data_IF_952800354901
#
_entry.id   IF_952800354901
#
_cell.length_a   1.000
_cell.length_b   1.000
_cell.length_c   1.000
_cell.angle_alpha   90.00
_cell.angle_beta   90.00
_cell.angle_gamma   90.00
#
_symmetry.space_group_name_H-M   'P 1'
#
loop_
_entity.id
_entity.type
_entity.pdbx_description
1 polymer ?
#
# COMPACT_ATOMS: atom_id res chain seq x y z
N UNK A 1 124.31 43.13 40.95
CA UNK A 1 124.80 43.56 39.54
C UNK A 1 124.52 44.61 39.45
N UNK A 2 125.75 45.35 38.91
CA UNK A 2 126.86 45.78 38.96
C UNK A 2 127.38 47.11 38.80
N UNK A 3 128.57 48.10 39.01
CA UNK A 3 129.59 47.31 39.95
C UNK A 3 130.45 48.49 40.01
N UNK A 4 131.08 49.06 40.94
CA UNK A 4 132.49 49.72 41.40
C UNK A 4 133.54 49.43 40.34
N UNK A 5 134.39 50.08 39.72
CA UNK A 5 135.72 50.10 39.91
C UNK A 5 136.37 51.80 39.33
N UNK A 6 136.75 52.19 39.96
CA UNK A 6 138.44 52.87 39.75
C UNK A 6 138.85 53.09 38.63
N UNK A 7 139.83 54.09 38.59
CA UNK A 7 140.75 54.37 39.65
C UNK A 7 141.41 55.76 39.06
N UNK A 8 141.80 56.66 39.96
CA UNK A 8 143.41 57.47 40.05
C UNK A 8 143.95 58.43 38.67
N UNK A 9 143.71 59.75 38.95
CA UNK A 9 145.20 59.98 39.30
C UNK A 9 145.63 61.70 38.97
N UNK A 10 145.97 62.09 39.35
CA UNK A 10 147.55 63.72 39.47
C UNK A 10 146.39 64.91 39.04
N UNK A 11 146.80 65.52 40.00
CA UNK A 11 146.95 66.89 40.29
C UNK A 11 148.59 67.00 40.02
N UNK A 12 148.91 68.05 39.79
CA UNK A 12 148.54 69.74 40.34
C UNK A 12 149.56 70.36 39.48
N UNK A 13 148.95 72.09 39.68
CA UNK A 13 149.66 72.90 39.80
C UNK A 13 150.95 73.63 38.48
N UNK A 14 150.85 75.36 38.64
CA UNK A 14 151.06 76.09 38.33
C UNK A 14 152.28 76.33 39.01
N UNK A 15 153.08 77.49 38.96
CA UNK A 15 153.73 78.73 38.99
C UNK A 15 155.17 78.85 40.07
N UNK A 16 156.32 79.07 39.78
CA UNK A 16 157.09 80.42 39.96
C UNK A 16 156.95 80.40 41.32
N UNK A 17 158.92 79.93 41.32
CA UNK A 17 159.47 80.82 42.30
C UNK A 17 158.85 82.54 42.92
N UNK A 18 159.65 82.88 44.04
CA UNK A 18 160.92 83.25 44.83
C UNK A 18 161.15 83.17 46.15
N UNK A 19 162.60 83.53 45.93
CA UNK A 19 163.71 83.61 46.96
C UNK A 19 162.36 83.95 48.32
N UNK A 20 163.76 83.70 50.02
CA UNK A 20 164.37 84.01 51.05
C UNK A 20 163.74 85.23 51.34
N UNK A 21 163.88 85.41 52.69
CA UNK A 21 164.48 84.58 53.99
C UNK A 21 164.16 86.09 55.16
N UNK A 22 163.42 85.25 56.65
CA UNK A 22 164.26 86.08 57.48
C UNK A 22 163.34 84.83 59.01
N UNK A 23 163.99 84.81 60.08
CA UNK A 23 163.01 83.94 60.80
C UNK A 23 162.40 84.91 62.19
N UNK A 24 161.85 85.20 62.15
CA UNK A 24 161.34 86.10 63.62
C UNK A 24 160.10 86.11 63.37
N UNK A 25 158.54 85.38 62.40
CA UNK A 25 158.08 85.53 62.49
C UNK A 25 156.87 84.41 63.13
N UNK A 26 157.14 83.46 63.68
CA UNK A 26 157.10 81.96 63.73
C UNK A 26 155.91 81.57 65.18
N UNK A 27 155.45 82.75 65.80
CA UNK A 27 154.86 82.86 66.95
C UNK A 27 153.46 83.25 67.34
N UNK A 28 153.33 84.28 65.80
CA UNK A 28 151.78 84.68 65.76
C UNK A 28 151.15 83.76 64.58
N UNK A 29 151.30 82.92 64.05
CA UNK A 29 150.37 82.08 62.76
C UNK A 29 149.76 80.81 63.40
N UNK A 30 149.88 80.75 64.86
CA UNK A 30 149.58 79.22 65.03
C UNK A 30 147.38 79.61 64.98
N UNK A 31 147.00 80.94 65.63
CA UNK A 31 145.24 81.13 65.71
C UNK A 31 144.77 81.61 64.54
N UNK A 32 145.15 81.66 63.03
CA UNK A 32 144.24 81.69 61.45
C UNK A 32 144.16 80.65 61.12
N UNK A 33 144.53 79.16 61.18
CA UNK A 33 144.85 78.15 60.39
C UNK A 33 143.42 77.01 60.85
N UNK A 34 143.51 77.76 62.25
CA UNK A 34 142.20 76.57 62.90
C UNK A 34 141.03 77.19 62.34
N UNK A 35 140.52 78.62 61.73
CA UNK A 35 139.33 79.09 61.58
C UNK A 35 139.03 79.16 60.24
N UNK A 36 140.16 78.51 59.11
CA UNK A 36 139.71 78.72 57.69
C UNK A 36 139.10 77.58 57.61
N UNK A 37 139.74 76.27 58.53
CA UNK A 37 139.57 74.78 58.13
C UNK A 37 138.10 74.27 58.32
N UNK A 38 137.58 74.69 59.77
CA UNK A 38 135.73 75.01 60.15
C UNK A 38 135.52 75.41 58.75
N UNK A 39 135.93 76.24 57.89
CA UNK A 39 134.73 76.87 57.20
C UNK A 39 134.52 75.87 55.92
N UNK A 40 135.50 75.57 55.87
CA UNK A 40 135.64 74.71 54.13
C UNK A 40 135.00 73.20 54.38
N UNK A 41 134.79 72.67 55.66
CA UNK A 41 134.18 71.50 56.07
C UNK A 41 132.82 72.06 55.85
N UNK A 42 132.46 73.25 56.74
CA UNK A 42 131.21 73.21 56.92
C UNK A 42 129.91 73.78 55.16
N UNK A 43 131.29 74.04 54.23
CA UNK A 43 130.54 74.19 53.11
C UNK A 43 130.22 72.86 52.21
N UNK A 44 131.26 71.88 52.53
CA UNK A 44 131.09 70.37 52.27
C UNK A 44 130.04 69.49 52.64
N UNK A 45 130.09 70.19 53.91
CA UNK A 45 128.91 69.14 54.48
C UNK A 45 127.86 70.21 53.82
N UNK A 46 127.27 70.99 54.03
CA UNK A 46 126.21 71.59 53.28
C UNK A 46 125.92 71.31 51.85
N UNK A 47 126.55 71.16 51.03
CA UNK A 47 126.53 70.58 49.80
C UNK A 47 125.86 69.50 49.73
N UNK A 48 126.90 68.51 50.16
CA UNK A 48 126.18 67.24 50.47
C UNK A 48 124.96 66.65 51.17
N UNK A 49 124.59 67.31 52.25
CA UNK A 49 123.87 67.74 52.58
C UNK A 49 122.36 68.07 51.50
N UNK A 50 122.53 68.79 50.85
CA UNK A 50 122.09 69.54 49.43
C UNK A 50 121.86 68.77 48.68
N UNK A 51 122.93 67.59 48.42
CA UNK A 51 122.36 67.16 47.48
C UNK A 51 121.49 65.10 48.17
N UNK A 52 121.86 64.90 49.29
CA UNK A 52 121.10 63.87 49.73
C UNK A 52 119.74 64.36 49.67
N UNK A 53 119.01 65.60 50.26
CA UNK A 53 117.87 66.58 50.22
C UNK A 53 117.63 66.42 48.40
N UNK A 54 118.44 66.45 47.48
CA UNK A 54 117.63 66.85 46.52
C UNK A 54 117.29 65.13 45.62
N UNK A 55 118.53 64.06 45.96
CA UNK A 55 118.10 63.32 45.54
C UNK A 55 117.14 62.45 46.60
N UNK A 56 116.95 62.48 47.85
CA UNK A 56 115.32 61.95 48.50
C UNK A 56 114.23 62.74 47.73
N UNK A 57 114.01 64.01 47.44
CA UNK A 57 113.00 64.59 46.87
C UNK A 57 113.13 64.27 45.30
N UNK A 58 113.76 64.30 44.83
CA UNK A 58 113.88 63.12 43.84
C UNK A 58 113.22 61.35 43.32
N UNK A 59 113.89 60.87 44.41
CA UNK A 59 113.30 59.55 45.28
C UNK A 59 111.73 59.51 45.21
N UNK A 60 111.68 60.68 46.30
CA UNK A 60 110.01 60.75 46.85
C UNK A 60 109.55 60.96 45.54
N UNK A 61 109.33 62.07 44.34
CA UNK A 61 108.90 62.46 43.31
C UNK A 61 108.90 61.42 42.46
N UNK A 62 109.57 60.60 42.15
CA UNK A 62 109.73 59.22 41.38
C UNK A 62 108.56 58.04 42.35
N UNK A 63 108.43 57.88 43.44
CA UNK A 63 107.85 57.43 44.44
C UNK A 63 106.12 57.75 44.14
N UNK A 64 105.76 59.37 44.31
CA UNK A 64 104.79 59.80 44.14
C UNK A 64 104.36 59.64 43.27
N UNK A 65 105.19 59.77 41.48
CA UNK A 65 104.51 59.51 40.28
C UNK A 65 104.21 57.91 40.07
N UNK A 66 104.90 57.00 40.66
CA UNK A 66 104.70 55.55 40.55
C UNK A 66 103.36 55.08 41.70
N UNK A 67 103.27 55.99 42.34
CA UNK A 67 101.68 55.99 42.97
C UNK A 67 100.80 56.42 42.47
N UNK A 68 100.96 57.89 41.90
CA UNK A 68 99.92 58.01 40.66
C UNK A 68 99.65 57.65 39.76
N UNK A 69 100.30 57.04 38.78
CA UNK A 69 100.85 55.82 37.82
C UNK A 69 99.70 54.46 38.24
N UNK A 70 99.86 54.02 39.68
CA UNK A 70 98.83 53.04 40.19
C UNK A 70 97.57 53.80 40.76
N UNK A 71 96.85 54.46 40.97
CA UNK A 71 96.53 55.22 41.09
C UNK A 71 95.46 55.46 40.29
N UNK A 72 95.88 55.93 38.94
CA UNK A 72 95.33 56.10 37.40
C UNK A 72 94.99 54.83 36.94
N UNK A 73 95.42 53.75 37.06
CA UNK A 73 95.48 52.31 36.38
C UNK A 73 94.41 51.94 37.27
N UNK A 74 94.53 51.84 38.42
CA UNK A 74 93.13 51.32 39.08
C UNK A 74 91.70 52.61 38.73
N UNK A 75 92.03 53.56 39.02
CA UNK A 75 90.81 54.60 38.26
C UNK A 75 90.09 53.99 36.67
N UNK A 76 91.01 53.63 35.99
CA UNK A 76 91.08 53.19 34.68
C UNK A 76 90.13 51.68 34.58
N UNK A 77 90.90 51.01 35.51
CA UNK A 77 89.86 49.53 35.87
C UNK A 77 88.87 49.44 36.87
N UNK A 78 88.62 50.84 38.01
CA UNK A 78 87.26 51.04 37.99
C UNK A 78 86.33 51.22 37.18
N UNK A 79 86.78 52.05 36.10
CA UNK A 79 86.18 52.97 35.11
C UNK A 79 85.88 51.41 34.05
N UNK A 80 86.38 50.39 34.07
CA UNK A 80 86.13 49.50 32.92
C UNK A 80 85.56 48.94 33.81
N UNK A 81 85.11 48.18 34.85
CA UNK A 81 84.42 47.55 35.74
C UNK A 81 83.22 47.95 36.23
N UNK A 82 83.06 49.61 35.70
CA UNK A 82 82.02 50.14 35.73
C UNK A 82 81.05 50.20 34.78
N UNK A 83 82.13 50.28 33.30
CA UNK A 83 81.33 50.25 32.41
C UNK A 83 80.36 48.59 31.72
N UNK A 84 81.62 47.80 32.15
CA UNK A 84 81.38 46.28 32.17
C UNK A 84 79.66 45.92 32.73
N UNK A 85 79.86 46.38 33.95
CA UNK A 85 78.54 46.44 35.30
C UNK A 85 77.13 46.84 34.58
N UNK A 86 77.25 48.28 33.62
CA UNK A 86 76.39 48.75 33.39
C UNK A 86 76.33 48.08 31.85
N UNK A 87 76.95 47.49 31.46
CA UNK A 87 76.83 46.02 29.82
C UNK A 87 75.73 45.06 30.26
N UNK A 88 76.18 44.98 31.83
CA UNK A 88 75.85 43.12 32.22
C UNK A 88 74.47 43.85 32.37
N UNK A 89 74.07 45.14 33.37
CA UNK A 89 72.68 45.67 33.48
C UNK A 89 71.56 45.56 32.70
N UNK A 90 72.45 46.37 31.49
CA UNK A 90 71.51 46.41 30.00
C UNK A 90 71.13 44.85 29.96
N UNK A 91 71.91 43.96 29.59
CA UNK A 91 71.75 42.64 29.17
C UNK A 91 70.92 41.71 30.34
N UNK A 92 71.08 41.94 31.21
CA UNK A 92 69.55 41.98 31.92
C UNK A 92 68.36 42.65 32.47
N UNK A 93 68.63 43.78 31.92
CA UNK A 93 67.17 44.52 31.42
C UNK A 93 66.37 44.04 29.73
N UNK A 94 67.33 43.58 29.11
CA UNK A 94 66.60 42.82 27.90
C UNK A 94 66.09 41.37 27.88
N UNK A 95 67.53 40.69 28.48
CA UNK A 95 66.58 39.51 28.97
C UNK A 95 65.20 39.43 29.85
N UNK A 96 65.09 40.24 30.45
CA UNK A 96 63.64 40.05 31.53
C UNK A 96 62.30 40.72 30.65
N UNK A 97 62.98 41.63 29.46
CA UNK A 97 62.14 42.30 28.99
C UNK A 97 61.22 40.99 27.98
N UNK A 98 62.63 39.95 27.40
CA UNK A 98 62.34 38.91 26.43
C UNK A 98 61.63 37.79 27.40
N UNK A 99 61.90 37.46 28.88
CA UNK A 99 60.93 36.25 29.32
C UNK A 99 59.53 37.10 29.52
N UNK A 100 59.22 38.10 29.75
CA UNK A 100 58.02 39.04 29.68
C UNK A 100 57.39 38.42 28.43
N UNK A 101 58.26 39.00 27.70
CA UNK A 101 57.31 38.72 26.06
C UNK A 101 57.02 37.09 26.09
N UNK A 102 58.11 36.28 26.54
CA UNK A 102 57.69 34.82 26.00
C UNK A 102 56.81 34.24 27.43
N UNK A 103 56.70 34.66 28.29
CA UNK A 103 55.15 34.63 29.25
C UNK A 103 54.38 34.99 28.80
N UNK A 104 54.42 36.35 28.08
CA UNK A 104 52.78 36.59 27.40
C UNK A 104 52.89 35.56 26.38
N UNK A 105 53.56 35.33 25.65
CA UNK A 105 53.43 34.27 24.13
C UNK A 105 53.07 32.84 24.63
N UNK A 106 53.66 32.16 25.40
CA UNK A 106 53.24 31.17 26.30
C UNK A 106 51.99 30.92 26.60
N UNK A 107 51.61 32.29 27.28
CA UNK A 107 49.99 32.16 28.28
C UNK A 107 49.19 32.53 26.67
N UNK A 108 49.52 33.29 25.73
CA UNK A 108 48.89 33.46 24.17
C UNK A 108 48.44 32.10 23.82
N UNK A 109 49.41 30.69 23.73
CA UNK A 109 49.57 29.80 22.93
C UNK A 109 48.86 28.59 23.81
N UNK A 110 48.78 28.34 24.94
CA UNK A 110 47.89 27.76 25.99
C UNK A 110 46.72 28.16 25.66
N UNK A 111 46.16 29.61 26.33
CA UNK A 111 44.30 29.77 25.89
C UNK A 111 44.21 29.61 24.41
N UNK A 112 45.04 29.49 23.63
CA UNK A 112 44.77 29.14 21.96
C UNK A 112 44.59 27.63 22.35
N UNK A 113 45.44 26.77 22.70
CA UNK A 113 45.10 25.46 23.20
C UNK A 113 44.20 25.24 23.72
N UNK A 114 43.72 25.77 24.38
CA UNK A 114 42.31 25.43 25.63
C UNK A 114 41.03 25.78 24.41
N UNK A 115 41.07 26.56 23.66
CA UNK A 115 40.14 27.36 22.49
C UNK A 115 40.03 25.62 21.47
N UNK A 116 41.18 25.31 20.90
CA UNK A 116 41.05 24.59 19.81
C UNK A 116 40.32 22.96 20.62
N UNK A 117 41.09 22.32 22.05
CA UNK A 117 40.73 21.68 22.38
C UNK A 117 39.08 21.54 22.89
N UNK A 118 38.65 22.72 23.14
CA UNK A 118 37.34 22.77 23.75
C UNK A 118 36.56 23.13 21.85
N UNK A 119 36.42 23.15 20.75
CA UNK A 119 36.31 23.57 19.32
C UNK A 119 36.05 21.75 19.12
N UNK A 120 37.40 21.25 19.39
CA UNK A 120 37.40 20.09 18.62
C UNK A 120 36.59 19.02 19.55
N UNK A 121 36.30 18.54 20.92
CA UNK A 121 35.38 18.38 21.67
C UNK A 121 33.68 18.58 20.93
N UNK A 122 33.70 20.04 20.96
CA UNK A 122 32.34 20.74 20.74
C UNK A 122 32.19 19.30 19.25
N UNK A 123 32.62 19.64 18.09
CA UNK A 123 33.23 19.10 17.01
C UNK A 123 32.48 17.46 16.93
N UNK A 124 33.31 16.89 18.37
CA UNK A 124 33.17 15.52 18.27
C UNK A 124 31.82 15.51 18.43
N UNK A 125 31.18 16.37 19.46
CA UNK A 125 29.59 15.95 20.22
C UNK A 125 28.34 16.08 19.10
N UNK A 126 28.58 16.95 17.82
CA UNK A 126 27.93 17.27 16.41
C UNK A 126 28.63 16.31 15.92
N UNK A 127 29.16 15.65 15.77
CA UNK A 127 29.57 14.28 14.59
C UNK A 127 29.07 12.99 15.22
N UNK A 128 28.93 12.69 17.07
CA UNK A 128 28.17 11.76 17.70
C UNK A 128 26.44 12.16 17.50
N UNK A 129 26.15 13.10 17.27
CA UNK A 129 24.73 13.89 17.34
C UNK A 129 24.23 13.14 15.94
N UNK A 130 25.26 13.63 15.20
CA UNK A 130 24.31 13.50 13.61
C UNK A 130 24.36 11.71 13.33
N UNK A 131 25.49 11.42 13.56
CA UNK A 131 25.86 9.65 13.78
C UNK A 131 24.52 9.31 14.22
N UNK A 132 24.02 9.56 15.30
CA UNK A 132 23.10 9.12 15.87
C UNK A 132 21.56 9.08 15.24
N UNK A 133 21.39 10.52 15.13
CA UNK A 133 20.19 11.07 14.35
C UNK A 133 20.37 10.23 12.72
N UNK A 134 21.28 10.50 11.92
CA UNK A 134 21.11 9.79 10.42
C UNK A 134 20.69 8.17 10.93
N UNK A 135 21.56 7.52 11.91
CA UNK A 135 20.91 6.29 12.11
C UNK A 135 19.56 5.68 12.53
N UNK A 136 19.49 6.63 13.20
CA UNK A 136 17.70 6.70 13.63
C UNK A 136 17.11 6.71 12.36
N UNK A 137 17.52 7.94 11.04
CA UNK A 137 16.82 8.24 10.27
C UNK A 137 16.80 7.14 9.46
N UNK A 138 17.70 6.48 9.20
CA UNK A 138 17.80 5.17 8.15
C UNK A 138 17.01 4.08 8.90
N UNK A 139 16.75 3.59 10.03
CA UNK A 139 16.28 2.77 10.59
C UNK A 139 14.64 2.99 10.45
N UNK A 140 13.91 4.27 10.62
CA UNK A 140 13.20 5.04 9.96
C UNK A 140 12.56 4.10 8.64
N UNK A 141 13.03 5.35 7.93
CA UNK A 141 13.69 4.28 6.63
C UNK A 141 13.22 2.95 6.10
N UNK A 142 14.21 2.04 6.54
CA UNK A 142 13.87 1.04 6.54
C UNK A 142 12.68 0.47 7.24
N UNK A 143 12.20 0.43 7.97
CA UNK A 143 10.62 0.69 8.84
C UNK A 143 9.79 1.10 7.86
N UNK A 144 9.91 1.90 6.74
CA UNK A 144 8.85 2.23 5.80
C UNK A 144 9.03 1.39 4.36
N UNK A 145 9.83 1.23 4.37
CA UNK A 145 10.46 0.13 3.37
C UNK A 145 9.64 -0.99 3.45
N UNK A 146 9.97 -1.51 4.82
CA UNK A 146 9.50 -2.82 4.93
C UNK A 146 7.78 -2.96 5.07
N UNK A 147 7.76 -2.16 5.35
CA UNK A 147 5.80 -1.60 5.45
C UNK A 147 5.40 -1.85 3.90
N UNK A 148 6.26 -0.47 3.51
CA UNK A 148 5.68 -0.60 1.70
C UNK A 148 5.82 -1.97 0.91
N UNK A 149 7.05 -2.57 1.17
CA UNK A 149 7.24 -4.19 0.83
C UNK A 149 5.68 -5.12 1.16
N UNK A 150 5.41 -5.22 2.39
CA UNK A 150 4.47 -5.82 2.67
C UNK A 150 2.90 -5.16 2.17
N UNK A 151 2.66 -4.43 1.70
CA UNK A 151 1.53 -3.53 1.18
C UNK A 151 1.53 -3.64 -0.71
N UNK A 152 2.57 -3.89 -0.75
CA UNK A 152 3.08 -4.21 -2.42
C UNK A 152 2.49 -5.86 -2.38
N UNK A 153 2.78 -6.77 -1.73
CA UNK A 153 3.06 -8.25 -1.40
C UNK A 153 1.29 -8.43 -1.44
N UNK A 154 0.99 -7.47 -0.62
CA UNK A 154 -0.83 -7.83 -0.14
C UNK A 154 -1.65 -7.59 -1.56
N UNK A 155 -1.25 -6.45 -2.10
CA UNK A 155 -1.93 -5.61 -2.98
C UNK A 155 -1.99 -6.92 -4.32
N UNK A 156 -0.38 -7.37 -4.34
CA UNK A 156 -0.45 -8.35 -5.89
C UNK A 156 -1.06 -9.63 -5.42
N UNK A 157 -1.48 -10.01 -4.25
CA UNK A 157 -2.07 -11.37 -3.75
C UNK A 157 -3.92 -11.23 -4.40
N UNK A 158 -4.11 -9.76 -3.44
CA UNK A 158 -5.20 -9.14 -3.99
C UNK A 158 -5.77 -9.16 -5.34
N UNK A 159 -4.58 -8.45 -6.18
CA UNK A 159 -5.23 -8.35 -7.81
C UNK A 159 -5.00 -9.91 -8.32
N UNK A 160 -4.20 -11.09 -7.67
CA UNK A 160 -4.47 -12.15 -8.25
C UNK A 160 -5.65 -12.95 -7.97
N UNK A 161 -6.03 -12.85 -6.96
CA UNK A 161 -7.57 -12.98 -6.36
C UNK A 161 -8.47 -12.54 -6.85
N UNK A 162 -8.53 -11.62 -7.73
CA UNK A 162 -9.75 -10.97 -8.10
C UNK A 162 -9.69 -11.10 -9.71
N UNK A 163 -8.32 -11.59 -9.92
CA UNK A 163 -8.47 -12.05 -11.13
C UNK A 163 -8.87 -13.38 -11.09
N UNK A 164 -8.55 -14.12 -10.34
CA UNK A 164 -9.43 -15.77 -10.47
C UNK A 164 -10.92 -15.73 -10.13
N UNK A 165 -11.65 -14.72 -9.90
CA UNK A 165 -12.80 -14.73 -9.44
C UNK A 165 -13.18 -14.20 -10.49
N UNK A 166 -12.55 -13.30 -11.14
CA UNK A 166 -13.22 -12.67 -12.83
C UNK A 166 -13.42 -13.99 -14.17
N UNK A 167 -12.19 -14.58 -13.82
CA UNK A 167 -12.44 -16.13 -14.75
C UNK A 167 -13.31 -17.29 -14.41
N UNK A 168 -13.57 -17.06 -13.04
CA UNK A 168 -14.67 -17.89 -12.36
C UNK A 168 -16.20 -17.40 -12.94
N UNK A 169 -16.49 -15.74 -12.60
CA UNK A 169 -17.77 -15.39 -13.10
C UNK A 169 -17.72 -15.29 -14.90
N UNK A 170 -16.70 -15.00 -15.44
CA UNK A 170 -16.71 -15.70 -16.93
C UNK A 170 -17.35 -16.89 -17.51
N UNK A 171 -16.62 -17.88 -16.38
CA UNK A 171 -17.13 -19.05 -16.70
C UNK A 171 -18.25 -19.54 -16.75
N UNK A 172 -19.07 -18.74 -15.68
CA UNK A 172 -20.07 -18.65 -14.55
C UNK A 172 -21.19 -18.63 -15.56
N UNK A 173 -20.16 -17.56 -16.55
CA UNK A 173 -21.73 -16.40 -17.57
C UNK A 173 -21.34 -16.85 -18.76
N UNK A 174 -20.53 -17.90 -19.25
CA UNK A 174 -20.50 -19.00 -20.48
C UNK A 174 -21.34 -19.95 -20.13
N UNK A 175 -21.50 -20.75 -19.16
CA UNK A 175 -22.57 -21.74 -18.74
C UNK A 175 -23.95 -21.38 -18.58
N UNK A 176 -24.13 -20.20 -18.23
CA UNK A 176 -25.61 -19.43 -18.53
C UNK A 176 -25.92 -19.09 -19.37
N UNK A 177 -25.28 -18.45 -20.36
CA UNK A 177 -25.56 -17.95 -22.19
C UNK A 177 -26.30 -19.48 -22.46
N UNK A 178 -25.27 -20.64 -22.43
CA UNK A 178 -25.47 -21.63 -23.25
C UNK A 178 -26.71 -22.29 -22.36
N UNK A 179 -27.13 -22.24 -21.21
CA UNK A 179 -28.31 -22.71 -20.88
C UNK A 179 -29.25 -21.96 -21.53
N UNK A 180 -29.65 -20.53 -21.58
CA UNK A 180 -30.61 -19.95 -21.98
C UNK A 180 -30.33 -20.00 -23.29
N UNK A 181 -29.64 -20.60 -24.08
CA UNK A 181 -29.73 -21.06 -25.80
C UNK A 181 -30.39 -22.39 -25.82
N UNK A 182 -29.75 -23.42 -24.69
CA UNK A 182 -30.77 -24.69 -24.65
C UNK A 182 -31.82 -24.42 -24.48
N UNK A 183 -32.20 -23.52 -23.47
CA UNK A 183 -33.91 -23.15 -22.88
C UNK A 183 -34.41 -22.51 -23.97
N UNK A 184 -34.23 -21.21 -24.86
CA UNK A 184 -34.59 -21.08 -25.93
C UNK A 184 -35.30 -22.17 -27.00
N UNK A 185 -34.27 -23.28 -27.35
CA UNK A 185 -34.26 -23.65 -28.30
C UNK A 185 -35.51 -24.87 -27.70
N UNK A 186 -35.09 -25.42 -26.59
CA UNK A 186 -36.66 -25.85 -26.16
C UNK A 186 -38.14 -25.39 -26.09
N UNK A 187 -37.91 -24.28 -25.78
CA UNK A 187 -39.10 -23.49 -25.79
C UNK A 187 -39.78 -23.22 -27.56
N UNK A 188 -38.80 -23.37 -28.26
CA UNK A 188 -39.09 -22.99 -29.68
C UNK A 188 -39.83 -24.43 -30.44
N UNK A 189 -38.84 -25.83 -29.79
CA UNK A 189 -39.38 -27.05 -30.20
C UNK A 189 -40.65 -27.37 -29.63
N UNK A 190 -41.04 -27.18 -28.04
CA UNK A 190 -42.23 -27.07 -27.53
C UNK A 190 -43.33 -26.31 -28.24
N UNK A 191 -43.03 -24.80 -28.62
CA UNK A 191 -43.94 -24.00 -29.57
C UNK A 191 -44.72 -24.89 -30.83
N UNK A 192 -43.56 -25.39 -31.38
CA UNK A 192 -43.95 -26.02 -32.55
C UNK A 192 -44.89 -27.64 -32.37
N UNK A 193 -44.43 -28.04 -31.44
CA UNK A 193 -44.98 -29.63 -31.40
C UNK A 193 -46.43 -28.93 -30.84
N UNK A 194 -46.69 -28.46 -30.16
CA UNK A 194 -48.09 -27.27 -29.35
C UNK A 194 -49.06 -26.98 -30.91
N UNK A 195 -48.30 -26.31 -31.78
CA UNK A 195 -48.95 -26.03 -33.16
C UNK A 195 -49.11 -27.02 -33.79
N UNK A 196 -48.38 -28.06 -34.09
CA UNK A 196 -48.85 -29.56 -34.85
C UNK A 196 -49.83 -30.16 -34.32
N UNK A 197 -50.21 -30.38 -32.76
CA UNK A 197 -50.84 -31.13 -32.08
C UNK A 197 -52.22 -29.98 -32.35
N UNK A 198 -52.77 -28.84 -32.28
CA UNK A 198 -53.77 -28.34 -32.60
C UNK A 198 -53.54 -28.01 -33.82
N UNK A 199 -52.97 -28.29 -35.16
CA UNK A 199 -53.39 -28.61 -36.14
C UNK A 199 -54.08 -30.05 -36.45
N UNK A 200 -53.55 -30.73 -35.65
CA UNK A 200 -54.29 -32.76 -35.52
C UNK A 200 -55.36 -32.48 -34.99
N UNK A 201 -55.47 -31.81 -33.53
CA UNK A 201 -57.16 -31.71 -33.27
C UNK A 201 -57.90 -30.82 -33.59
N UNK A 202 -57.83 -29.42 -34.56
CA UNK A 202 -58.17 -29.03 -35.71
C UNK A 202 -58.79 -29.69 -36.78
N UNK A 203 -58.19 -30.85 -37.84
CA UNK A 203 -58.26 -31.92 -38.70
C UNK A 203 -58.97 -33.24 -38.03
N UNK A 204 -58.74 -33.27 -36.94
CA UNK A 204 -59.69 -34.97 -35.84
C UNK A 204 -61.21 -33.96 -35.88
N UNK A 205 -61.24 -32.74 -35.39
CA UNK A 205 -62.64 -32.55 -34.83
C UNK A 205 -63.08 -31.81 -36.24
N UNK A 206 -62.68 -31.99 -37.42
CA UNK A 206 -63.13 -31.70 -38.76
C UNK A 206 -64.11 -33.30 -39.16
N UNK A 207 -63.15 -34.08 -38.72
CA UNK A 207 -63.17 -35.87 -39.41
C UNK A 207 -64.48 -36.23 -38.27
N UNK A 208 -64.36 -35.73 -36.89
CA UNK A 208 -65.77 -36.25 -36.43
C UNK A 208 -67.12 -35.36 -36.33
N UNK A 209 -67.01 -34.28 -37.09
CA UNK A 209 -68.50 -33.26 -37.39
C UNK A 209 -68.31 -34.17 -38.72
N UNK A 210 -68.09 -34.66 -39.94
CA UNK A 210 -68.25 -34.80 -41.05
C UNK A 210 -69.10 -36.33 -40.78
N UNK A 211 -68.24 -36.93 -39.54
CA UNK A 211 -69.18 -38.25 -39.80
C UNK A 211 -70.30 -38.31 -38.58
N UNK A 212 -70.33 -37.19 -37.69
CA UNK A 212 -71.55 -37.08 -37.44
C UNK A 212 -72.58 -36.38 -38.19
N UNK A 213 -72.17 -35.82 -39.15
CA UNK A 213 -73.09 -35.11 -40.39
C UNK A 213 -73.30 -36.32 -40.89
N UNK A 214 -72.40 -37.27 -41.32
CA UNK A 214 -72.71 -38.59 -42.32
C UNK A 214 -73.40 -39.70 -41.36
N UNK A 215 -73.23 -39.63 -40.42
CA UNK A 215 -74.54 -40.60 -39.73
C UNK A 215 -75.66 -40.07 -39.56
N UNK A 216 -75.88 -38.45 -39.60
CA UNK A 216 -76.74 -37.78 -39.03
C UNK A 216 -77.85 -37.99 -40.61
N UNK A 217 -77.15 -38.04 -42.02
CA UNK A 217 -77.95 -38.31 -43.29
C UNK A 217 -78.22 -39.79 -43.15
N UNK A 218 -77.57 -40.69 -42.97
CA UNK A 218 -77.99 -42.36 -42.74
C UNK A 218 -78.91 -42.55 -41.88
N UNK A 219 -78.64 -41.94 -40.65
CA UNK A 219 -80.13 -42.11 -40.22
C UNK A 219 -81.67 -41.71 -40.52
N UNK A 220 -81.56 -40.38 -40.97
CA UNK A 220 -82.67 -39.90 -41.88
C UNK A 220 -82.78 -40.94 -43.42
N UNK A 221 -81.98 -41.06 -44.04
CA UNK A 221 -82.47 -42.31 -45.07
C UNK A 221 -82.88 -43.62 -44.37
N UNK A 222 -82.45 -44.39 -43.61
CA UNK A 222 -82.92 -45.52 -42.93
C UNK A 222 -83.97 -45.20 -42.53
N UNK A 223 -84.32 -43.91 -41.24
CA UNK A 223 -85.90 -43.42 -41.00
C UNK A 223 -86.97 -43.63 -42.29
N UNK A 224 -86.44 -42.75 -43.28
CA UNK A 224 -87.54 -43.08 -44.59
C UNK A 224 -87.25 -44.04 -44.82
N UNK A 225 -86.87 -45.28 -45.13
CA UNK A 225 -86.97 -45.89 -45.91
C UNK A 225 -87.62 -47.12 -45.26
N UNK A 226 -87.85 -47.04 -43.58
CA UNK A 226 -88.56 -47.66 -42.86
C UNK A 226 -89.92 -46.95 -42.98
N UNK A 227 -89.97 -45.79 -42.89
CA UNK A 227 -91.62 -45.16 -43.34
C UNK A 227 -92.08 -45.45 -44.80
N UNK A 228 -91.50 -45.54 -45.59
CA UNK A 228 -91.93 -46.32 -46.57
C UNK A 228 -92.26 -47.32 -46.72
N UNK A 229 -91.31 -48.21 -46.17
CA UNK A 229 -92.49 -49.53 -46.45
C UNK A 229 -93.27 -50.03 -45.18
N UNK A 230 -93.33 -49.28 -43.92
CA UNK A 230 -94.76 -49.62 -43.80
C UNK A 230 -96.17 -48.54 -43.87
N UNK A 231 -95.57 -47.49 -43.74
CA UNK A 231 -96.39 -46.23 -43.81
C UNK A 231 -97.33 -45.74 -45.61
N UNK A 232 -96.82 -46.55 -46.04
CA UNK A 232 -96.96 -46.58 -48.35
C UNK A 232 -97.84 -45.16 -47.89
N UNK A 233 -97.19 -43.72 -47.59
CA UNK A 233 -97.84 -42.65 -48.65
C UNK A 233 -98.41 -41.73 -47.33
N UNK A 234 -98.28 -42.14 -45.90
CA UNK A 234 -98.53 -41.30 -44.98
C UNK A 234 -97.10 -40.85 -44.56
N UNK A 235 -97.17 -39.61 -43.55
CA UNK A 235 -95.65 -38.76 -42.97
C UNK A 235 -96.25 -38.46 -41.58
N UNK A 236 -95.06 -37.95 -41.09
CA UNK A 236 -95.55 -37.56 -39.36
C UNK A 236 -95.92 -38.68 -38.53
N UNK A 237 -96.81 -38.23 -37.81
CA UNK A 237 -97.48 -39.35 -36.63
C UNK A 237 -98.17 -39.86 -37.15
N UNK A 238 -98.90 -39.68 -38.30
CA UNK A 238 -99.56 -40.94 -39.48
C UNK A 238 -98.57 -42.27 -39.76
N UNK A 239 -97.44 -42.04 -40.20
CA UNK A 239 -96.70 -42.85 -40.85
C UNK A 239 -95.95 -43.62 -39.35
N UNK A 240 -95.80 -43.29 -38.43
CA UNK A 240 -95.17 -43.58 -37.34
C UNK A 240 -96.60 -44.49 -36.52
N UNK A 241 -97.50 -44.00 -37.09
CA UNK A 241 -98.29 -45.29 -35.97
C UNK A 241 -98.98 -46.46 -37.23
N UNK A 242 -98.50 -46.22 -38.81
CA UNK A 242 -98.88 -47.27 -39.66
C UNK A 242 -97.51 -48.27 -38.97
N UNK A 243 -96.49 -48.04 -39.21
CA UNK A 243 -95.26 -48.53 -38.38
C UNK A 243 -95.27 -49.18 -37.80
N UNK A 244 -95.65 -48.79 -36.46
CA UNK A 244 -96.30 -49.40 -35.20
C UNK A 244 -96.77 -50.54 -35.03
N UNK A 245 -97.94 -50.18 -35.68
CA UNK A 245 -99.38 -51.64 -35.99
C UNK A 245 -98.69 -52.75 -36.62
N UNK A 246 -97.71 -52.25 -37.15
CA UNK A 246 -97.24 -53.41 -38.14
C UNK A 246 -95.64 -54.09 -37.95
N UNK A 247 -95.24 -53.54 -36.88
CA UNK A 247 -93.74 -53.71 -36.33
C UNK A 247 -93.91 -54.91 -35.07
N UNK A 248 -94.99 -55.45 -34.67
CA UNK A 248 -95.36 -55.95 -33.37
C UNK A 248 -94.54 -55.55 -32.13
N UNK A 249 -94.01 -54.12 -31.93
CA UNK A 249 -92.97 -53.68 -30.91
C UNK A 249 -93.58 -53.48 -29.67
N UNK A 250 -94.67 -53.47 -29.57
CA UNK A 250 -95.51 -53.31 -27.89
C UNK A 250 -95.39 -54.74 -27.35
N UNK A 251 -95.91 -55.56 -28.38
CA UNK A 251 -95.51 -57.01 -28.03
C UNK A 251 -94.22 -57.66 -27.57
N UNK A 252 -92.94 -57.12 -28.26
CA UNK A 252 -92.03 -57.54 -28.03
C UNK A 252 -91.11 -56.31 -26.87
N UNK A 253 -91.76 -55.52 -26.93
CA UNK A 253 -91.16 -55.04 -25.50
C UNK A 253 -91.73 -55.81 -23.95
N UNK A 254 -93.15 -56.04 -24.04
CA UNK A 254 -93.61 -57.07 -23.00
C UNK A 254 -92.37 -58.41 -22.84
N UNK A 255 -92.52 -58.93 -24.16
CA UNK A 255 -91.92 -60.12 -23.44
C UNK A 255 -90.31 -59.86 -23.75
N UNK A 256 -90.09 -59.16 -23.87
CA UNK A 256 -88.47 -58.49 -23.40
C UNK A 256 -88.25 -58.24 -21.65
N UNK A 257 -88.96 -57.35 -21.63
CA UNK A 257 -88.94 -56.76 -20.26
C UNK A 257 -89.27 -58.32 -19.21
N UNK A 258 -89.94 -59.35 -19.45
CA UNK A 258 -90.19 -60.13 -18.48
C UNK A 258 -88.99 -61.19 -18.79
N UNK A 259 -88.50 -61.11 -19.32
CA UNK A 259 -87.01 -61.83 -19.76
C UNK A 259 -85.53 -61.01 -19.20
N UNK A 260 -85.55 -59.45 -18.90
CA UNK A 260 -84.67 -58.81 -18.25
C UNK A 260 -84.41 -59.02 -16.61
N UNK A 261 -83.17 -59.20 -16.32
CA UNK A 261 -82.79 -58.93 -14.86
C UNK A 261 -82.32 -57.71 -14.83
N UNK A 262 -82.20 -56.63 -15.63
CA UNK A 262 -81.48 -55.27 -14.98
C UNK A 262 -83.14 -54.60 -15.16
N UNK A 263 -82.91 -53.91 -13.91
CA UNK A 263 -84.22 -53.08 -13.33
C UNK A 263 -84.25 -51.68 -14.14
N UNK A 264 -82.93 -50.81 -14.82
CA UNK A 264 -82.79 -49.87 -15.73
C UNK A 264 -83.24 -50.09 -17.03
N UNK A 265 -82.94 -51.15 -17.84
CA UNK A 265 -83.40 -51.88 -19.08
C UNK A 265 -84.81 -52.05 -18.80
N UNK A 266 -85.42 -52.49 -17.89
CA UNK A 266 -86.71 -53.20 -17.52
C UNK A 266 -87.75 -51.63 -17.52
N UNK A 267 -87.52 -50.49 -17.06
CA UNK A 267 -88.09 -49.72 -16.45
C UNK A 267 -88.30 -48.63 -17.71
N UNK A 268 -87.30 -48.51 -19.05
CA UNK A 268 -86.96 -48.01 -20.01
C UNK A 268 -88.43 -49.10 -21.17
N UNK A 269 -88.50 -50.21 -21.25
CA UNK A 269 -89.07 -51.20 -21.92
C UNK A 269 -90.87 -50.60 -21.38
N UNK A 270 -90.70 -50.84 -19.82
CA UNK A 270 -92.02 -50.14 -19.45
C UNK A 270 -92.43 -48.77 -20.16
N UNK A 271 -91.43 -48.04 -20.48
CA UNK A 271 -92.04 -46.61 -20.69
C UNK A 271 -92.18 -46.52 -21.97
N UNK A 272 -91.55 -47.42 -22.57
CA UNK A 272 -91.43 -47.89 -24.27
C UNK A 272 -93.04 -48.36 -24.53
N UNK A 273 -93.07 -49.39 -23.71
CA UNK A 273 -94.78 -49.68 -23.81
C UNK A 273 -96.00 -48.89 -24.00
N UNK A 274 -95.62 -48.38 -22.27
CA UNK A 274 -96.72 -47.14 -22.47
C UNK A 274 -96.66 -45.91 -23.34
N UNK A 275 -95.28 -45.84 -23.70
CA UNK A 275 -95.65 -44.57 -24.77
C UNK A 275 -96.02 -45.05 -26.37
N UNK A 276 -95.89 -46.55 -26.74
CA UNK A 276 -96.06 -46.68 -28.08
C UNK A 276 -97.71 -47.51 -28.36
N UNK A 277 -98.22 -47.76 -26.52
CA UNK A 277 -99.41 -47.40 -27.05
C UNK A 277 -100.18 -46.77 -27.23
N UNK A 278 -99.71 -45.65 -25.78
CA UNK A 278 -100.44 -44.00 -26.72
C UNK A 278 -100.23 -43.75 -27.92
N UNK A 279 -99.10 -44.13 -28.92
CA UNK A 279 -98.89 -43.52 -30.15
C UNK A 279 -100.22 -44.91 -30.91
N UNK A 280 -100.39 -45.79 -30.49
CA UNK A 280 -100.65 -46.71 -31.43
C UNK A 280 -102.82 -45.83 -31.20
N UNK A 281 -103.52 -45.68 -29.65
CA UNK A 281 -104.70 -45.06 -29.61
C UNK A 281 -104.82 -43.43 -29.97
N UNK A 282 -103.40 -42.82 -30.26
CA UNK A 282 -103.57 -41.60 -30.87
C UNK A 282 -104.55 -41.51 -32.15
N UNK A 283 -105.38 -40.00 -32.25
CA UNK A 283 -105.80 -39.71 -33.10
C UNK A 283 -105.11 -38.80 -34.30
N UNK A 284 -104.61 -39.23 -35.47
CA UNK A 284 -103.81 -38.68 -36.02
C UNK A 284 -104.63 -37.40 -37.23
N UNK A 285 -106.02 -37.04 -37.06
CA UNK A 285 -106.66 -36.11 -37.05
C UNK A 285 -106.76 -34.94 -36.25
N UNK A 286 -106.15 -35.02 -35.12
CA UNK A 286 -106.23 -34.07 -33.89
C UNK A 286 -104.68 -33.16 -33.77
N UNK A 287 -104.58 -32.05 -33.85
CA UNK A 287 -103.60 -31.41 -33.65
C UNK A 287 -103.55 -31.32 -32.40
N UNK A 288 -104.25 -31.08 -31.26
CA UNK A 288 -103.90 -30.70 -30.22
C UNK A 288 -103.37 -31.85 -29.73
N UNK A 289 -104.34 -33.54 -29.94
CA UNK A 289 -103.70 -34.61 -29.42
C UNK A 289 -102.39 -34.69 -29.72
N UNK A 290 -101.91 -34.27 -30.85
CA UNK A 290 -100.70 -34.39 -31.64
C UNK A 290 -99.75 -33.88 -30.78
N UNK A 291 -99.43 -32.85 -30.46
CA UNK A 291 -99.26 -31.84 -29.73
C UNK A 291 -98.78 -32.02 -28.69
N UNK A 292 -99.75 -32.68 -27.86
CA UNK A 292 -99.59 -33.03 -26.47
C UNK A 292 -98.68 -34.11 -26.46
N UNK A 293 -98.83 -35.22 -27.31
CA UNK A 293 -98.24 -36.27 -27.42
C UNK A 293 -96.84 -36.13 -27.67
N UNK A 294 -96.30 -35.15 -28.50
CA UNK A 294 -94.49 -34.82 -28.81
C UNK A 294 -94.26 -33.91 -27.23
N UNK A 295 -95.14 -33.70 -26.38
CA UNK A 295 -94.56 -32.73 -25.40
C UNK A 295 -94.36 -33.62 -24.35
N UNK A 296 -95.58 -34.80 -24.27
CA UNK A 296 -95.24 -36.14 -23.48
C UNK A 296 -93.96 -36.95 -23.45
N UNK A 297 -93.73 -37.12 -24.98
CA UNK A 297 -92.55 -38.05 -25.13
C UNK A 297 -91.45 -36.89 -24.87
N UNK A 298 -91.10 -36.00 -25.53
CA UNK A 298 -89.51 -34.62 -25.03
C UNK A 298 -89.72 -35.12 -23.41
N UNK A 299 -90.92 -34.81 -22.57
CA UNK A 299 -90.76 -35.11 -21.03
C UNK A 299 -90.16 -36.42 -20.36
N UNK A 300 -90.93 -37.11 -21.70
CA UNK A 300 -90.59 -38.86 -20.10
C UNK A 300 -89.20 -39.25 -20.48
N UNK A 301 -88.48 -38.12 -21.34
CA UNK A 301 -87.08 -38.30 -21.84
C UNK A 301 -86.60 -39.92 -22.52
N UNK A 302 -87.70 -40.54 -22.64
CA UNK A 302 -87.57 -41.65 -23.56
C UNK A 302 -86.63 -42.00 -24.81
N UNK A 303 -86.56 -40.94 -25.52
CA UNK A 303 -85.46 -40.80 -26.53
C UNK A 303 -84.54 -40.74 -26.37
N UNK A 304 -84.09 -39.68 -25.05
CA UNK A 304 -82.58 -39.76 -25.14
C UNK A 304 -81.87 -41.08 -24.05
N UNK A 305 -82.67 -41.73 -23.33
CA UNK A 305 -82.68 -42.88 -22.73
C UNK A 305 -82.24 -44.01 -23.96
N UNK A 306 -83.12 -43.91 -24.77
CA UNK A 306 -82.88 -45.06 -25.65
C UNK A 306 -80.97 -44.69 -26.31
N UNK A 307 -81.01 -43.45 -26.64
CA UNK A 307 -79.80 -42.95 -27.46
C UNK A 307 -78.75 -43.17 -26.28
N UNK A 308 -78.92 -42.97 -25.24
CA UNK A 308 -77.88 -42.97 -24.63
C UNK A 308 -77.17 -44.54 -24.41
N UNK A 309 -78.32 -46.13 -23.97
CA UNK A 309 -78.13 -47.75 -24.18
C UNK A 309 -77.91 -47.70 -25.63
N UNK A 310 -78.14 -47.11 -26.58
CA UNK A 310 -77.64 -47.29 -27.87
C UNK A 310 -76.08 -47.30 -28.20
N UNK A 311 -75.43 -46.13 -27.23
CA UNK A 311 -74.85 -45.94 -26.91
C UNK A 311 -73.89 -47.03 -26.57
N UNK A 312 -73.99 -47.66 -25.33
CA UNK A 312 -73.44 -48.39 -25.20
C UNK A 312 -72.99 -49.81 -25.18
N UNK A 313 -71.33 -50.21 -25.37
CA UNK A 313 -71.17 -51.42 -25.78
C UNK A 313 -71.06 -52.59 -24.92
N UNK A 314 -72.19 -53.66 -25.28
CA UNK A 314 -72.45 -54.75 -24.34
C UNK A 314 -73.55 -55.27 -23.97
N UNK A 315 -74.89 -55.08 -24.99
CA UNK A 315 -76.61 -54.96 -24.92
C UNK A 315 -76.41 -56.29 -25.43
N UNK A 316 -77.65 -56.97 -25.19
CA UNK A 316 -77.88 -57.96 -26.59
C UNK A 316 -78.67 -57.55 -27.91
N UNK A 317 -77.94 -58.28 -28.98
CA UNK A 317 -78.26 -57.63 -30.03
C UNK A 317 -80.04 -57.70 -30.61
N UNK A 318 -80.76 -58.43 -29.89
CA UNK A 318 -81.96 -58.30 -29.80
C UNK A 318 -82.71 -57.06 -28.92
N UNK A 319 -82.39 -56.33 -28.12
CA UNK A 319 -82.49 -55.51 -27.40
C UNK A 319 -82.27 -54.28 -28.14
N UNK A 320 -80.74 -54.29 -28.49
CA UNK A 320 -80.77 -52.93 -29.54
C UNK A 320 -81.28 -53.11 -31.01
N UNK A 321 -81.67 -54.44 -31.38
CA UNK A 321 -82.68 -54.08 -32.68
C UNK A 321 -84.17 -53.52 -32.21
N UNK A 322 -84.92 -53.91 -31.11
CA UNK A 322 -86.15 -53.55 -30.09
C UNK A 322 -85.84 -52.19 -30.08
N UNK A 323 -84.87 -51.39 -29.48
CA UNK A 323 -84.29 -50.08 -29.37
C UNK A 323 -84.42 -49.38 -30.40
N UNK A 324 -83.80 -49.70 -31.25
CA UNK A 324 -83.29 -49.15 -32.53
C UNK A 324 -84.74 -48.84 -33.66
N UNK A 325 -85.30 -50.02 -33.26
CA UNK A 325 -86.98 -49.89 -34.01
C UNK A 325 -87.95 -48.80 -33.41
N UNK A 326 -88.01 -49.29 -31.95
CA UNK A 326 -88.90 -48.25 -31.40
C UNK A 326 -88.39 -46.45 -31.64
N UNK A 327 -86.98 -46.50 -31.46
CA UNK A 327 -86.49 -44.60 -31.68
C UNK A 327 -86.95 -44.49 -33.31
N UNK A 328 -86.74 -45.18 -34.18
CA UNK A 328 -87.23 -44.61 -35.49
C UNK A 328 -88.41 -44.30 -35.32
N UNK A 329 -89.36 -45.47 -35.33
CA UNK A 329 -91.00 -45.19 -34.93
C UNK A 329 -91.32 -43.93 -34.33
N UNK A 330 -90.41 -43.75 -33.02
CA UNK A 330 -90.93 -42.11 -32.04
C UNK A 330 -90.52 -41.01 -32.69
N UNK A 331 -89.02 -41.25 -33.87
CA UNK A 331 -88.88 -40.02 -34.32
C UNK A 331 -89.74 -39.84 -35.26
N UNK A 332 -90.15 -40.65 -35.87
CA UNK A 332 -91.28 -40.03 -37.27
C UNK A 332 -92.56 -39.43 -36.76
N UNK A 333 -92.79 -39.83 -35.60
CA UNK A 333 -94.18 -39.03 -34.64
C UNK A 333 -93.61 -37.32 -34.53
N UNK A 334 -92.26 -37.27 -34.38
CA UNK A 334 -91.64 -35.93 -33.86
C UNK A 334 -91.57 -34.92 -34.97
N UNK A 335 -91.60 -35.65 -36.39
CA UNK A 335 -91.63 -35.37 -37.85
C UNK A 335 -92.75 -34.01 -37.85
N UNK A 336 -92.10 -33.13 -38.42
CA UNK A 336 -93.62 -31.90 -38.95
C UNK A 336 -93.74 -32.27 -40.50
N UNK A 337 -94.84 -32.31 -41.10
CA UNK A 337 -94.89 -32.10 -42.59
C UNK A 337 -94.58 -30.68 -42.95
#
# INVERSE_FOLDING_TARGET
MNQINEMAKMAPHDLTRPRRANPWVIILAAGFVVCLGAAVAGIVVLSMVHKERQVEKQAAMVRADRQQEKIDQAYADLREAIATGEKLQAQLLEANRQNQQLAKQISDLQAGDNQFKAQADQARSEVESVKAAGAAALRERDNALADLNRKLAAAAQETKDLKAKLLEMDSAAAAIRSKVESLTQQAQEAAQSLQQEQAAHRLTRQDFELLRLRWAVMQGDFENAYFASHGNGMSGISAAQAAMRNSHLVDRCVKMQKAMTDQKNRRLLEQLEVVLTRLNMLDAGRVEAQHSFRTMLRESGAMDQISSLLSMPGESADLRGLLTEARVILSGATREK
#
